data_IF_411943167363
#
_entry.id   IF_411943167363
#
_cell.length_a   1.000
_cell.length_b   1.000
_cell.length_c   1.000
_cell.angle_alpha   90.00
_cell.angle_beta   90.00
_cell.angle_gamma   90.00
#
_symmetry.space_group_name_H-M   'P 1'
#
loop_
_entity.id
_entity.type
_entity.pdbx_description
1 polymer ?
#
# COMPACT_ATOMS: atom_id res chain seq x y z
N UNK A 1 -15.42 2.12 2.38
CA UNK A 1 -15.02 2.81 3.39
C UNK A 1 -15.00 4.23 3.53
N UNK A 2 -14.66 4.87 4.92
CA UNK A 2 -14.59 6.43 4.62
C UNK A 2 -13.27 6.71 4.26
N UNK A 3 -13.29 7.63 3.23
CA UNK A 3 -11.90 8.12 2.40
C UNK A 3 -11.34 9.28 3.28
N UNK A 4 -10.54 9.29 4.60
CA UNK A 4 -9.80 10.04 5.16
C UNK A 4 -9.35 11.07 4.92
N UNK A 5 -9.42 12.65 4.93
CA UNK A 5 -8.53 13.46 4.84
C UNK A 5 -7.09 12.82 5.31
N UNK A 6 -5.73 13.15 3.98
CA UNK A 6 -4.73 12.86 4.53
C UNK A 6 -3.84 13.43 5.75
N UNK A 7 -4.82 14.87 6.35
CA UNK A 7 -3.97 15.22 7.55
C UNK A 7 -4.94 14.03 8.87
N UNK A 8 -5.76 13.52 8.41
CA UNK A 8 -6.00 12.83 9.37
C UNK A 8 -5.45 11.52 9.10
N UNK A 9 -4.10 11.32 10.40
CA UNK A 9 -3.38 9.99 10.15
C UNK A 9 -4.02 8.62 11.00
N UNK A 10 -4.59 8.87 12.06
CA UNK A 10 -4.69 7.83 12.33
C UNK A 10 -6.34 7.38 12.21
N UNK A 11 -6.45 6.06 11.54
CA UNK A 11 -7.65 5.50 10.47
C UNK A 11 -8.10 3.89 11.02
N UNK A 12 -8.95 3.64 11.12
CA UNK A 12 -9.37 2.04 10.93
C UNK A 12 -9.91 1.71 9.24
N UNK A 13 -8.65 1.24 9.18
CA UNK A 13 -8.81 0.69 7.96
C UNK A 13 -8.92 -0.71 7.51
N UNK A 14 -9.69 -1.42 6.41
CA UNK A 14 -9.93 -2.92 6.24
C UNK A 14 -8.55 -3.53 5.53
N UNK A 15 -8.00 -4.57 6.69
CA UNK A 15 -6.77 -4.92 6.17
C UNK A 15 -7.02 -6.86 5.45
N UNK A 16 -6.21 -7.10 4.46
CA UNK A 16 -5.84 -8.19 4.04
C UNK A 16 -5.01 -8.64 3.94
N UNK A 17 -4.34 -9.90 3.90
CA UNK A 17 -3.11 -10.72 3.43
C UNK A 17 -2.86 -10.85 2.43
N UNK A 18 -1.85 -10.97 1.66
CA UNK A 18 -1.21 -11.55 0.54
C UNK A 18 -0.15 -12.11 0.36
N UNK A 19 0.56 -12.99 -0.24
CA UNK A 19 1.66 -13.55 -0.28
C UNK A 19 2.40 -13.49 -1.85
N UNK A 20 3.94 -13.72 -1.87
CA UNK A 20 4.28 -14.06 -2.98
C UNK A 20 4.10 -15.77 -3.77
N UNK A 21 3.75 -16.49 -2.96
CA UNK A 21 3.25 -17.96 -3.06
C UNK A 21 2.09 -18.36 -3.60
N UNK A 22 1.22 -17.03 -3.71
CA UNK A 22 -0.27 -17.39 -4.92
C UNK A 22 0.12 -17.20 -6.25
N UNK A 23 -0.60 -17.71 -7.08
CA UNK A 23 -0.73 -17.95 -8.07
C UNK A 23 -0.31 -16.76 -9.26
N UNK A 24 -1.25 -15.88 -8.72
CA UNK A 24 -1.18 -14.33 -9.81
C UNK A 24 0.29 -13.67 -9.05
N UNK A 25 1.12 -13.69 -8.44
CA UNK A 25 2.42 -13.50 -7.80
C UNK A 25 3.66 -14.44 -8.22
N UNK A 26 3.20 -15.49 -8.97
CA UNK A 26 4.61 -16.71 -8.58
C UNK A 26 5.26 -15.79 -9.85
N UNK A 27 5.24 -15.16 -10.60
CA UNK A 27 6.40 -14.90 -12.25
C UNK A 27 7.10 -13.39 -11.41
N UNK A 28 6.54 -13.10 -10.37
CA UNK A 28 7.40 -11.89 -9.78
C UNK A 28 8.01 -12.54 -8.91
N UNK A 29 8.25 -13.43 -8.44
CA UNK A 29 8.55 -14.02 -6.81
C UNK A 29 8.36 -13.05 -5.62
N UNK A 30 9.22 -13.07 -4.66
CA UNK A 30 9.41 -12.35 -3.35
C UNK A 30 9.89 -10.99 -3.57
N UNK A 31 9.17 -10.42 -5.17
CA UNK A 31 10.15 -8.52 -5.21
C UNK A 31 8.32 -8.19 -5.43
N UNK A 32 8.49 -6.79 -4.59
CA UNK A 32 7.21 -5.64 -4.68
C UNK A 32 7.27 -4.79 -6.03
N UNK A 33 5.96 -4.22 -5.91
CA UNK A 33 5.82 -3.46 -7.12
C UNK A 33 7.26 -2.35 -7.80
N UNK A 34 7.96 -2.17 -7.04
CA UNK A 34 9.30 -1.41 -7.32
C UNK A 34 10.54 -1.92 -7.56
N UNK A 35 10.35 -3.39 -7.69
CA UNK A 35 11.89 -4.25 -8.05
C UNK A 35 12.53 -4.95 -7.02
N UNK A 36 12.15 -4.33 -5.84
CA UNK A 36 12.82 -4.90 -4.36
C UNK A 36 12.54 -5.80 -3.89
N UNK A 37 12.97 -6.32 -2.84
CA UNK A 37 12.61 -7.66 -2.28
C UNK A 37 11.07 -7.53 -1.25
N UNK A 38 10.41 -8.45 -1.27
CA UNK A 38 9.49 -8.50 -0.38
C UNK A 38 10.12 -7.97 1.06
N UNK A 39 9.68 -7.08 2.02
CA UNK A 39 9.97 -6.85 3.61
C UNK A 39 9.24 -7.39 4.61
N UNK A 40 9.67 -8.63 5.71
CA UNK A 40 8.95 -9.54 6.52
C UNK A 40 10.21 -9.45 7.73
N UNK A 41 10.78 -8.36 8.42
CA UNK A 41 11.42 -8.43 8.98
C UNK A 41 10.93 -8.47 10.40
N UNK A 42 11.89 -8.43 11.80
CA UNK A 42 11.34 -7.93 13.28
C UNK A 42 11.17 -6.33 12.98
N UNK A 43 11.25 -5.73 12.43
CA UNK A 43 11.85 -3.88 12.28
C UNK A 43 10.37 -3.68 11.35
N UNK A 44 10.60 -4.19 10.05
CA UNK A 44 9.69 -3.80 8.56
C UNK A 44 8.91 -4.80 7.77
N UNK A 45 8.10 -4.44 7.85
CA UNK A 45 7.44 -5.48 6.80
C UNK A 45 6.53 -4.12 5.56
N UNK A 46 6.48 -5.16 3.93
CA UNK A 46 5.19 -4.72 3.07
C UNK A 46 4.26 -4.71 3.13
N UNK A 47 3.89 -3.72 2.35
CA UNK A 47 2.06 -3.82 2.49
C UNK A 47 1.67 -3.56 1.08
N UNK A 48 0.79 -3.88 0.53
CA UNK A 48 0.08 -3.53 -1.02
C UNK A 48 -0.65 -2.52 -0.55
N UNK A 49 -1.48 -1.15 -0.95
CA UNK A 49 -2.15 -0.13 -1.27
C UNK A 49 -2.40 0.24 -2.69
N UNK A 50 -3.70 0.80 -2.73
CA UNK A 50 -3.59 1.67 -3.98
C UNK A 50 -3.13 3.51 -3.49
N UNK A 51 -1.94 3.29 -4.52
CA UNK A 51 -1.16 4.23 -4.36
C UNK A 51 -1.77 5.99 -4.59
N UNK A 52 -2.68 6.11 -4.72
CA UNK A 52 -3.51 7.27 -5.11
C UNK A 52 -3.79 7.63 -3.77
N UNK A 53 -4.15 6.42 -2.92
CA UNK A 53 -4.70 6.59 -1.40
C UNK A 53 -3.27 6.17 -0.59
N UNK A 54 -2.37 5.82 -0.52
CA UNK A 54 -1.23 5.83 0.07
C UNK A 54 0.17 6.03 -0.64
N UNK A 55 0.78 6.82 -1.35
CA UNK A 55 1.47 6.96 -2.13
C UNK A 55 2.96 5.64 -1.80
N UNK A 56 3.70 5.45 -2.76
CA UNK A 56 4.58 4.80 -2.71
C UNK A 56 5.33 5.32 -1.22
N UNK A 57 5.71 4.30 -0.70
CA UNK A 57 6.98 4.84 0.35
C UNK A 57 6.22 5.68 1.41
N UNK A 58 4.75 5.64 2.02
CA UNK A 58 4.30 5.54 2.92
C UNK A 58 3.87 4.59 4.07
N UNK A 59 4.27 5.14 5.40
CA UNK A 59 4.79 4.10 6.30
C UNK A 59 3.60 4.44 7.27
N UNK A 60 3.69 3.34 8.32
CA UNK A 60 2.18 3.20 9.23
C UNK A 60 2.78 2.19 10.20
N UNK A 61 2.35 2.33 11.42
CA UNK A 61 2.11 1.34 12.62
C UNK A 61 0.53 0.90 12.46
N UNK A 62 0.31 -0.27 13.14
CA UNK A 62 -0.56 -1.00 13.25
C UNK A 62 -0.99 -0.73 15.34
N UNK A 63 -1.84 -0.62 15.64
CA UNK A 63 -1.91 -0.66 17.15
C UNK A 63 -2.15 -2.32 17.60
N UNK A 64 -1.13 -1.67 18.97
CA UNK A 64 -0.75 -3.06 19.43
C UNK A 64 0.28 -4.06 18.64
N UNK A 65 0.67 -3.37 17.32
CA UNK A 65 2.32 -4.23 16.70
C UNK A 65 3.16 -3.29 16.71
N UNK A 66 4.79 -4.38 17.02
CA UNK A 66 6.26 -3.60 17.23
C UNK A 66 6.64 -2.97 15.62
N UNK A 67 5.61 -3.69 14.36
CA UNK A 67 6.65 -3.32 13.46
C UNK A 67 6.00 -1.97 12.58
N UNK A 68 6.44 -1.29 12.03
CA UNK A 68 7.05 -0.41 11.00
C UNK A 68 6.35 -0.92 9.50
N UNK A 69 5.13 -0.68 9.18
CA UNK A 69 5.06 -0.97 7.70
C UNK A 69 5.29 -0.22 6.54
N UNK A 70 5.76 -0.27 5.45
CA UNK A 70 6.21 0.34 3.94
C UNK A 70 5.00 0.08 2.76
N UNK A 71 4.02 0.81 2.56
CA UNK A 71 3.68 0.69 0.96
C UNK A 71 4.54 0.68 0.30
N UNK A 72 4.88 -0.54 -0.57
CA UNK A 72 6.00 -0.54 -1.89
C UNK A 72 5.50 -1.40 -2.89
N UNK A 73 3.87 -2.10 -2.63
CA UNK A 73 3.46 -2.64 -3.55
C UNK A 73 2.38 -2.16 -3.98
N UNK A 74 1.64 -2.60 -4.51
CA UNK A 74 0.23 -2.44 -5.28
C UNK A 74 -0.65 -3.92 -5.94
N UNK A 75 -1.89 -3.24 -6.09
CA UNK A 75 -3.00 -4.83 -6.41
C UNK A 75 -3.76 -4.27 -6.90
N UNK A 76 -4.11 -5.13 -8.02
CA UNK A 76 -5.38 -4.18 -9.10
C UNK A 76 -6.91 -4.61 -7.89
N UNK A 77 -6.81 -5.67 -6.80
CA UNK A 77 -8.05 -5.68 -6.13
C UNK A 77 -7.74 -4.40 -5.00
N UNK A 78 -6.97 -3.57 -5.04
CA UNK A 78 -6.89 -2.55 -3.88
C UNK A 78 -7.73 -1.63 -4.34
N UNK A 79 -7.30 -1.06 -5.53
CA UNK A 79 -7.82 0.29 -6.25
C UNK A 79 -9.41 0.82 -5.92
N UNK A 80 -9.43 1.67 -5.14
CA UNK A 80 -10.96 2.42 -4.56
C UNK A 80 -11.52 1.73 -3.85
N UNK A 81 -10.51 1.03 -3.21
CA UNK A 81 -11.44 0.06 -1.68
C UNK A 81 -11.02 1.07 -0.61
N UNK A 82 -10.02 1.53 -0.31
CA UNK A 82 -9.27 1.61 0.69
C UNK A 82 -8.62 0.88 1.75
N UNK A 83 -8.80 -0.85 1.22
CA UNK A 83 -7.74 -1.56 1.58
C UNK A 83 -6.45 -1.71 1.54
N UNK A 84 -5.60 -1.82 2.67
CA UNK A 84 -4.41 -2.30 2.66
C UNK A 84 -3.89 -3.86 2.85
N UNK A 85 -3.41 -4.38 1.83
CA UNK A 85 -2.81 -5.63 1.89
C UNK A 85 -1.71 -5.92 2.89
N UNK A 86 -1.55 -7.27 3.45
CA UNK A 86 -0.20 -7.25 4.69
C UNK A 86 0.26 -8.24 3.92
N UNK A 87 1.70 -8.29 3.71
CA UNK A 87 2.43 -9.09 3.12
C UNK A 87 2.72 -10.54 4.27
N UNK A 88 2.97 -11.15 3.66
CA UNK A 88 3.18 -12.28 4.56
C UNK A 88 3.87 -13.46 3.54
N UNK A 89 5.36 -14.01 4.63
CA UNK A 89 6.04 -14.74 4.10
C UNK A 89 5.35 -16.51 3.42
N UNK A 90 4.35 -16.82 3.66
CA UNK A 90 3.30 -17.57 3.46
C UNK A 90 2.09 -17.97 3.77
N UNK A 91 1.34 -19.08 2.90
CA UNK A 91 0.10 -19.24 3.27
C UNK A 91 -0.25 -19.21 4.36
N UNK A 92 0.16 -19.88 5.56
CA UNK A 92 -0.70 -20.44 7.05
C UNK A 92 -0.27 -18.51 7.26
N UNK A 93 0.50 -18.42 7.69
CA UNK A 93 0.57 -16.55 8.02
C UNK A 93 -0.26 -15.88 6.88
N UNK A 94 -0.72 -16.14 6.12
CA UNK A 94 -1.77 -15.24 5.39
C UNK A 94 -3.02 -15.70 5.93
N UNK A 95 -3.09 -16.83 5.93
CA UNK A 95 -4.83 -17.69 6.46
C UNK A 95 -4.76 -17.04 8.33
N UNK A 96 -3.71 -16.91 8.84
CA UNK A 96 -3.75 -16.55 10.28
C UNK A 96 -4.04 -14.83 10.54
N UNK A 97 -3.34 -14.18 9.42
CA UNK A 97 -3.98 -13.02 9.43
C UNK A 97 -5.24 -12.46 9.37
N UNK A 98 -5.83 -13.37 7.66
CA UNK A 98 -6.84 -13.12 7.45
C UNK A 98 -7.70 -11.69 7.10
N UNK A 99 -9.31 -11.56 6.93
CA UNK A 99 -9.43 -10.34 6.59
C UNK A 99 -9.63 -9.54 7.83
N UNK A 100 -9.94 -8.38 8.12
CA UNK A 100 -10.10 -7.82 9.64
C UNK A 100 -9.98 -6.27 9.23
N UNK A 101 -10.10 -5.58 10.49
CA UNK A 101 -10.34 -3.91 10.60
C UNK A 101 -8.95 -4.19 11.82
N UNK A 102 -8.39 -2.97 11.70
CA UNK A 102 -7.21 -2.51 12.02
C UNK A 102 -7.05 -0.97 12.39
N UNK A 103 -6.70 -0.55 13.30
CA UNK A 103 -6.75 0.88 13.37
C UNK A 103 -5.09 1.40 13.36
N UNK A 104 -4.62 1.87 12.48
CA UNK A 104 -3.37 2.27 11.93
C UNK A 104 -3.20 3.76 12.02
N UNK A 105 -1.84 4.40 12.16
CA UNK A 105 -1.51 5.30 12.39
C UNK A 105 -0.39 5.97 10.94
N UNK A 106 -0.36 6.50 10.37
CA UNK A 106 0.38 7.16 9.17
C UNK A 106 1.70 7.95 10.31
N UNK A 107 2.68 7.17 9.71
CA UNK A 107 4.14 8.09 10.21
C UNK A 107 4.55 9.07 9.70
N UNK A 108 4.53 8.76 7.72
CA UNK A 108 4.90 9.27 7.17
C UNK A 108 3.89 9.36 5.91
N UNK A 109 3.84 9.93 5.18
CA UNK A 109 3.11 10.07 3.64
C UNK A 109 4.38 9.40 2.88
N UNK A 110 4.11 8.65 1.89
CA UNK A 110 4.67 8.35 0.71
C UNK A 110 4.91 9.46 -0.48
N UNK A 111 5.54 9.44 -1.82
CA UNK A 111 6.04 10.41 -2.22
C UNK A 111 5.57 10.00 -3.34
N UNK A 112 4.38 10.89 -3.82
CA UNK A 112 3.70 11.53 -4.99
C UNK A 112 4.14 11.05 -6.44
N UNK A 113 5.17 11.82 -6.44
CA UNK A 113 6.19 12.01 -7.70
C UNK A 113 6.33 10.40 -7.74
N UNK A 114 7.20 9.89 -7.08
CA UNK A 114 8.08 8.58 -7.16
C UNK A 114 6.71 7.53 -7.73
N UNK A 115 5.48 7.88 -6.61
CA UNK A 115 4.25 7.13 -7.39
C UNK A 115 3.93 7.44 -8.58
N UNK A 116 4.05 8.30 -9.61
CA UNK A 116 3.38 8.95 -10.60
C UNK A 116 4.78 7.72 -11.80
N UNK A 117 5.67 8.42 -10.88
CA UNK A 117 7.04 8.35 -12.13
C UNK A 117 6.43 6.64 -12.50
N UNK A 118 6.35 5.47 -11.57
CA UNK A 118 6.35 4.03 -11.44
C UNK A 118 4.42 3.58 -12.37
N UNK A 119 3.53 4.43 -11.73
CA UNK A 119 1.95 4.41 -12.31
C UNK A 119 2.31 4.67 -13.63
N UNK A 120 2.84 5.87 -14.43
CA UNK A 120 3.25 6.62 -15.64
C UNK A 120 3.90 5.39 -16.77
N UNK A 121 4.74 5.22 -16.19
CA UNK A 121 5.21 4.00 -17.18
C UNK A 121 4.44 2.14 -17.38
N UNK A 122 3.06 2.10 -16.29
CA UNK A 122 2.74 1.03 -16.23
C UNK A 122 0.93 1.38 -16.51
N UNK A 123 0.67 2.48 -17.24
CA UNK A 123 -0.43 2.82 -17.81
C UNK A 123 -0.98 1.95 -18.76
N UNK A 124 -0.26 0.62 -19.03
CA UNK A 124 -1.09 -0.23 -19.86
C UNK A 124 -2.34 -0.85 -19.15
N UNK A 125 -2.24 -1.17 -18.01
CA UNK A 125 -2.31 -1.52 -17.11
C UNK A 125 -3.85 -0.82 -16.25
N UNK A 126 -5.38 -1.54 -16.81
CA UNK A 126 -6.23 -0.31 -16.32
C UNK A 126 -6.09 -0.05 -15.05
N UNK A 127 -5.69 -0.49 -13.79
CA UNK A 127 -5.92 -0.57 -12.26
C UNK A 127 -4.39 0.89 -12.24
N UNK A 128 -3.67 0.49 -12.83
CA UNK A 128 -2.36 1.31 -12.90
C UNK A 128 -2.64 3.00 -13.67
N UNK A 129 -3.31 2.78 -14.77
CA UNK A 129 -4.25 4.36 -15.05
C UNK A 129 -4.96 4.78 -14.47
N UNK A 130 -5.60 3.62 -13.56
CA UNK A 130 -7.02 4.51 -12.72
C UNK A 130 -6.42 5.18 -11.90
N UNK A 131 -5.23 4.70 -10.53
CA UNK A 131 -4.16 5.25 -9.55
C UNK A 131 -3.84 6.60 -10.16
N UNK A 132 -3.05 6.34 -11.29
CA UNK A 132 -2.44 7.68 -11.74
C UNK A 132 -3.40 8.45 -11.93
N UNK A 133 -4.48 8.58 -12.40
CA UNK A 133 -4.98 10.21 -12.40
C UNK A 133 -5.78 10.11 -11.04
N UNK A 134 -5.97 9.31 -10.45
CA UNK A 134 -7.05 9.44 -9.39
C UNK A 134 -5.57 10.19 -8.07
N UNK A 135 -4.55 9.90 -8.67
CA UNK A 135 -3.13 10.53 -7.65
C UNK A 135 -2.93 11.95 -8.54
N UNK A 136 -3.08 12.33 -9.70
CA UNK A 136 -2.61 13.49 -10.12
C UNK A 136 -3.98 14.18 -9.67
N UNK A 137 -5.06 14.15 -9.82
CA UNK A 137 -6.29 14.86 -9.17
C UNK A 137 -5.58 15.60 -7.94
N UNK A 138 -5.60 14.39 -6.72
CA UNK A 138 -5.03 14.74 -5.78
C UNK A 138 -3.80 15.30 -4.69
N UNK A 139 -2.98 15.26 -5.66
CA UNK A 139 -1.96 16.26 -5.75
C UNK A 139 -1.93 17.67 -6.08
N UNK A 140 -2.96 17.77 -7.44
CA UNK A 140 -3.69 19.52 -7.81
C UNK A 140 -4.60 19.49 -6.56
N UNK A 141 -4.92 19.16 -5.75
CA UNK A 141 -6.02 19.66 -4.54
C UNK A 141 -4.93 19.69 -3.54
N UNK A 142 -3.73 19.74 -3.55
CA UNK A 142 -2.85 19.85 -2.91
C UNK A 142 -3.02 18.89 -1.06
N UNK A 143 -3.07 17.58 -1.48
CA UNK A 143 -3.72 16.97 -1.04
C UNK A 143 -2.21 15.77 -0.25
N UNK A 144 -1.26 15.99 -0.54
CA UNK A 144 0.35 15.64 -0.68
C UNK A 144 1.25 16.64 -0.68
N UNK A 145 0.88 17.98 -0.67
CA UNK A 145 2.39 19.05 -0.89
C UNK A 145 2.62 18.61 0.21
N UNK A 146 4.22 18.95 0.15
CA UNK A 146 5.75 18.42 0.89
C UNK A 146 5.03 18.92 2.55
N UNK A 147 5.70 17.65 3.15
CA UNK A 147 6.10 17.93 4.26
C UNK A 147 7.17 18.30 4.47
N UNK A 148 7.29 19.55 5.03
CA UNK A 148 8.88 20.21 5.30
C UNK A 148 9.38 19.37 6.03
#
# INVERSE_FOLDING_TARGET
MPFYHPAQRTRVVRTTAYTHSERDHLAYGPRNAVGTALKYTSSVRSAAADWSVYPLGTTFRIKGQPYLYVVDDYGSALVGTGTIDIYQPNKKLMKEWGRRYVELTIVRWGDPANSLEVLGSRRGYRHCRAMYAALQHRVSKGFYAKAD
#
